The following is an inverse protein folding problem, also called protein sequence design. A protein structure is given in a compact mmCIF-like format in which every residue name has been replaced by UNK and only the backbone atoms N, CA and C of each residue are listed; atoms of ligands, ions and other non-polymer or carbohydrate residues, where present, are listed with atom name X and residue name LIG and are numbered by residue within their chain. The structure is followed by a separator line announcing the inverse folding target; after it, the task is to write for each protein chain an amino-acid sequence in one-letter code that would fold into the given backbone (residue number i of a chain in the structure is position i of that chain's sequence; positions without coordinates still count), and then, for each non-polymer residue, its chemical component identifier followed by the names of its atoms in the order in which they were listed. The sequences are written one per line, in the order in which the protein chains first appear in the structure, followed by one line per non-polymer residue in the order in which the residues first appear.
data_IF_095491631253
#
_entry.id   IF_095491631253
#
_cell.length_a   1.000
_cell.length_b   1.000
_cell.length_c   1.000
_cell.angle_alpha   90.00
_cell.angle_beta   90.00
_cell.angle_gamma   90.00
#
_symmetry.space_group_name_H-M   'P 1'
#
loop_
_entity.id
_entity.type
_entity.pdbx_description
1 polymer ?
#
# COMPACT_ATOMS: atom_id res chain seq x y z
N UNK A 1 -6.66 1.46 -18.77
CA UNK A 1 -5.53 2.10 -17.92
C UNK A 1 -5.64 3.80 -18.11
N UNK A 2 -5.72 4.65 -17.33
CA UNK A 2 -5.27 6.12 -17.17
C UNK A 2 -4.52 6.40 -16.59
N UNK A 3 -3.83 7.55 -17.60
CA UNK A 3 -2.46 8.09 -17.02
C UNK A 3 -2.64 9.14 -15.94
N UNK A 4 -1.56 9.52 -15.04
CA UNK A 4 -1.77 10.85 -14.49
C UNK A 4 -0.70 11.90 -14.80
N UNK A 5 -0.85 12.95 -14.95
CA UNK A 5 -0.24 14.33 -15.41
C UNK A 5 0.70 14.67 -13.80
N UNK A 6 1.02 14.81 -13.50
CA UNK A 6 1.90 15.31 -12.64
C UNK A 6 3.12 15.70 -12.91
N UNK A 7 3.43 16.26 -11.63
CA UNK A 7 5.13 17.19 -11.61
C UNK A 7 5.97 16.00 -10.70
N UNK A 8 7.40 16.22 -10.85
CA UNK A 8 8.25 15.40 -9.83
C UNK A 8 7.84 16.06 -8.57
N UNK A 9 7.59 17.15 -8.34
CA UNK A 9 7.32 16.85 -6.43
C UNK A 9 5.66 16.46 -5.78
N UNK A 10 5.21 16.80 -7.09
CA UNK A 10 4.03 15.94 -6.66
C UNK A 10 3.69 14.14 -6.86
N UNK A 11 4.55 13.84 -7.71
CA UNK A 11 5.03 12.29 -8.10
C UNK A 11 5.70 11.69 -6.08
N UNK A 12 6.69 12.65 -5.77
CA UNK A 12 7.26 12.00 -4.58
C UNK A 12 6.33 12.35 -3.37
N UNK A 13 5.61 13.74 -3.35
CA UNK A 13 4.74 13.72 -1.93
C UNK A 13 3.77 12.50 -2.36
N UNK A 14 3.53 12.19 -3.22
CA UNK A 14 2.29 11.05 -3.43
C UNK A 14 3.15 9.66 -3.21
N UNK A 15 3.99 9.82 -3.61
CA UNK A 15 5.24 8.32 -3.01
C UNK A 15 5.16 8.22 -1.60
N UNK A 16 5.21 9.55 -1.03
CA UNK A 16 5.79 9.47 0.51
C UNK A 16 4.59 9.12 1.40
N UNK A 17 3.32 9.98 0.85
CA UNK A 17 1.97 9.66 1.32
C UNK A 17 1.33 8.25 1.32
N UNK A 18 1.64 8.02 0.24
CA UNK A 18 1.35 6.22 -0.54
C UNK A 18 1.96 4.97 0.98
N UNK A 19 3.52 5.37 1.16
CA UNK A 19 4.43 4.68 1.32
C UNK A 19 4.32 4.95 2.69
N UNK A 20 3.71 5.95 3.60
CA UNK A 20 3.59 5.76 4.97
C UNK A 20 2.15 4.81 5.17
N UNK A 21 1.29 5.22 4.73
CA UNK A 21 -0.18 4.77 4.40
C UNK A 21 -0.15 3.00 4.15
N UNK A 22 0.36 2.70 3.42
CA UNK A 22 0.66 1.06 3.32
C UNK A 22 1.57 0.82 4.77
N UNK A 23 2.56 1.34 5.39
CA UNK A 23 3.58 1.17 6.65
C UNK A 23 2.50 0.56 7.72
N UNK A 24 1.20 1.60 7.95
CA UNK A 24 0.28 2.06 9.22
C UNK A 24 -0.76 1.20 8.49
N UNK A 25 -0.79 0.70 7.56
CA UNK A 25 -2.01 -0.39 7.29
C UNK A 25 -1.52 -1.75 7.39
N UNK A 26 0.33 -2.05 7.62
CA UNK A 26 0.76 -2.94 7.72
C UNK A 26 1.13 -3.48 9.38
N UNK A 27 1.33 -2.68 9.62
CA UNK A 27 1.44 -2.49 11.11
C UNK A 27 -0.21 -2.73 11.66
N UNK A 28 -0.84 -1.84 11.35
CA UNK A 28 -2.39 -2.42 11.79
C UNK A 28 -2.77 -3.91 12.06
N UNK A 29 -2.20 -4.38 10.34
CA UNK A 29 -2.74 -5.98 10.13
C UNK A 29 -2.06 -6.86 11.22
N UNK A 30 -1.26 -7.01 12.06
CA UNK A 30 -0.21 -7.44 12.58
C UNK A 30 -0.97 -7.35 13.74
N UNK A 31 -1.78 -6.49 14.05
CA UNK A 31 -2.40 -6.19 15.45
C UNK A 31 -4.01 -7.55 15.70
N UNK A 32 -3.53 -7.98 16.72
CA UNK A 32 -4.56 -9.14 16.95
C UNK A 32 -6.06 -8.59 17.44
N UNK A 33 -5.73 -7.48 18.00
CA UNK A 33 -6.93 -7.01 18.82
C UNK A 33 -8.25 -6.62 17.67
N UNK A 34 -7.38 -5.97 16.60
CA UNK A 34 -8.67 -5.77 15.50
C UNK A 34 -9.10 -6.46 14.49
N UNK A 35 -10.83 -6.31 14.48
CA UNK A 35 -11.94 -7.34 14.24
C UNK A 35 -12.31 -8.09 12.48
N UNK A 36 -11.57 -9.28 12.37
CA UNK A 36 -11.44 -9.91 11.19
C UNK A 36 -12.21 -8.84 10.04
N UNK A 37 -13.76 -8.45 10.27
CA UNK A 37 -14.08 -7.76 9.43
C UNK A 37 -13.46 -6.64 8.70
N UNK A 38 -12.94 -5.83 9.87
CA UNK A 38 -11.99 -4.79 10.08
C UNK A 38 -10.81 -4.91 9.31
N UNK A 39 -10.16 -5.98 9.32
CA UNK A 39 -8.18 -6.60 8.96
C UNK A 39 -9.12 -7.04 7.02
N UNK A 40 -10.40 -7.33 7.06
CA UNK A 40 -10.61 -7.33 5.36
C UNK A 40 -10.30 -5.93 5.23
N UNK A 41 -11.37 -5.13 5.29
CA UNK A 41 -11.37 -3.63 4.74
C UNK A 41 -10.15 -3.26 4.59
N UNK A 42 -9.05 -3.50 5.70
CA UNK A 42 -7.90 -2.79 5.50
C UNK A 42 -7.34 -3.62 4.95
N UNK A 43 -6.99 -4.80 4.23
CA UNK A 43 -6.66 -5.48 3.02
C UNK A 43 -6.75 -5.06 1.81
N UNK A 44 -8.62 -4.68 1.50
CA UNK A 44 -9.04 -4.28 0.46
C UNK A 44 -8.56 -2.71 -0.33
N UNK A 45 -8.38 -1.75 1.53
CA UNK A 45 -7.72 -0.73 1.02
C UNK A 45 -6.03 -0.76 0.87
N UNK A 46 -5.49 -1.58 1.13
CA UNK A 46 -3.44 -1.81 1.01
C UNK A 46 -3.72 -2.02 -0.56
N UNK A 47 -4.85 -3.06 -1.00
CA UNK A 47 -4.38 -3.62 -2.27
C UNK A 47 -4.74 -2.36 -3.16
N UNK A 48 -5.88 -1.36 -2.98
CA UNK A 48 -5.98 -0.33 -3.58
C UNK A 48 -4.88 0.73 -3.90
N UNK A 49 -4.46 1.02 -2.57
CA UNK A 49 -3.21 1.94 -2.12
C UNK A 49 -1.62 1.32 -2.96
N UNK A 50 -1.75 -0.10 -2.98
CA UNK A 50 0.02 -0.83 -3.30
C UNK A 50 -0.50 -0.49 -5.05
N UNK A 51 -1.64 -0.80 -5.56
CA UNK A 51 -1.81 -0.71 -6.84
C UNK A 51 -1.28 0.84 -7.53
N UNK A 52 -1.63 1.82 -7.00
CA UNK A 52 -1.00 3.30 -7.09
C UNK A 52 0.25 3.60 -6.54
N UNK A 53 0.29 3.11 -5.55
CA UNK A 53 1.92 3.10 -5.22
C UNK A 53 2.69 2.26 -6.66
N UNK A 54 2.69 1.47 -7.11
CA UNK A 54 3.31 1.36 -7.78
C UNK A 54 3.52 1.93 -9.62
N UNK A 55 2.25 3.06 -9.16
CA UNK A 55 2.33 4.06 -10.38
C UNK A 55 3.56 5.31 -10.05
N UNK A 56 3.64 5.26 -8.77
CA UNK A 56 5.00 6.71 -8.61
C UNK A 56 5.73 6.27 -7.94
N UNK A 57 6.44 5.15 -7.63
CA UNK A 57 7.22 4.50 -6.95
C UNK A 57 8.29 3.51 -7.57
N UNK A 58 9.38 3.50 -7.32
CA UNK A 58 10.40 2.72 -8.23
C UNK A 58 9.95 1.22 -7.85
N UNK A 59 10.28 0.61 -8.51
CA UNK A 59 10.14 -1.27 -8.46
C UNK A 59 10.89 -1.73 -7.24
N UNK A 60 11.97 -1.37 -6.88
CA UNK A 60 12.82 -1.23 -5.69
C UNK A 60 12.18 -0.60 -4.30
N UNK A 61 11.42 0.08 -4.34
CA UNK A 61 10.58 0.66 -3.00
C UNK A 61 9.31 -0.39 -3.01
N UNK A 62 8.73 -0.23 -4.23
CA UNK A 62 7.50 -1.25 -4.01
C UNK A 62 7.91 -3.14 -3.62
N UNK A 63 9.12 -3.50 -3.91
CA UNK A 63 9.27 -4.61 -3.28
C UNK A 63 9.12 -4.99 -1.43
N UNK A 64 9.45 -3.30 -0.84
CA UNK A 64 9.40 -3.56 0.88
C UNK A 64 8.11 -3.97 0.91
N UNK A 65 7.17 -3.05 0.11
CA UNK A 65 5.59 -3.62 0.46
C UNK A 65 4.76 -4.49 -0.11
N UNK A 66 5.65 -5.57 -0.66
CA UNK A 66 5.06 -6.24 -1.45
C UNK A 66 4.42 -7.26 0.23
N UNK A 67 3.26 -7.97 -0.06
CA UNK A 67 2.64 -8.81 0.59
C UNK A 67 3.18 -10.45 0.55
N UNK A 68 4.09 -10.13 1.89
CA UNK A 68 4.51 -11.63 2.13
C UNK A 68 3.92 -13.20 1.37
N UNK A 69 3.98 -13.73 0.48
CA UNK A 69 2.67 -14.70 0.26
C UNK A 69 2.40 -15.63 1.83
N UNK A 70 1.37 -15.39 1.93
CA UNK A 70 0.80 -16.05 3.02
C UNK A 70 0.51 -17.47 2.22
N UNK A 71 1.14 -18.32 2.48
CA UNK A 71 1.25 -19.58 2.14
C UNK A 71 -0.73 -20.06 2.59
N UNK A 72 -1.36 -20.66 1.57
CA UNK A 72 -2.66 -20.37 1.80
C UNK A 72 -3.49 -20.81 3.45
N UNK A 73 -4.17 -20.15 3.98
CA UNK A 73 -4.94 -20.65 4.32
C UNK A 73 -6.66 -19.27 4.49
#
# INVERSE_FOLDING_TARGET
MLGLLINEIEQKEMEYLLRRELEEILMDLEDQRIDHMVKRAMKERYNILFQLFRRVASESECIKYMPKRSENQ
#
